data_IF_559375409437
#
_entry.id   IF_559375409437
#
_cell.length_a   1.000
_cell.length_b   1.000
_cell.length_c   1.000
_cell.angle_alpha   90.00
_cell.angle_beta   90.00
_cell.angle_gamma   90.00
#
_symmetry.space_group_name_H-M   'P 1'
#
loop_
_entity.id
_entity.type
_entity.pdbx_description
1 polymer ?
#
# COMPACT_ATOMS: atom_id res chain seq x y z
N UNK A 1 46.34 -10.76 54.12
CA UNK A 1 46.17 -12.16 55.08
C UNK A 1 44.50 -12.39 54.71
N UNK A 2 44.02 -13.47 54.80
CA UNK A 2 42.76 -14.41 55.25
C UNK A 2 42.95 -14.48 56.55
N UNK A 3 41.45 -14.89 57.21
CA UNK A 3 40.34 -15.94 57.23
C UNK A 3 39.22 -15.67 57.79
N UNK A 4 38.06 -16.86 57.57
CA UNK A 4 37.43 -17.45 58.19
C UNK A 4 35.88 -16.41 58.79
N UNK A 5 34.36 -16.83 58.61
CA UNK A 5 34.09 -18.38 58.40
C UNK A 5 32.63 -17.79 58.63
N UNK A 6 31.69 -19.31 58.01
CA UNK A 6 30.09 -19.57 58.71
C UNK A 6 28.97 -19.02 57.64
N UNK A 7 28.53 -19.73 57.01
CA UNK A 7 27.91 -20.90 56.56
C UNK A 7 26.38 -20.85 57.88
N UNK A 8 25.44 -21.36 57.30
CA UNK A 8 24.27 -22.15 57.44
C UNK A 8 22.95 -20.99 57.14
N UNK A 9 22.30 -21.51 55.81
CA UNK A 9 20.66 -21.46 56.60
C UNK A 9 20.51 -23.02 55.61
N UNK A 10 19.85 -24.07 56.22
CA UNK A 10 19.22 -25.02 55.62
C UNK A 10 17.34 -25.30 56.19
N UNK A 11 16.69 -25.72 55.46
CA UNK A 11 14.99 -25.85 55.57
C UNK A 11 14.69 -25.66 54.12
N UNK A 12 14.12 -26.70 53.67
CA UNK A 12 13.27 -27.78 53.74
C UNK A 12 11.89 -27.22 53.92
N UNK A 13 10.60 -27.78 53.49
CA UNK A 13 9.66 -29.32 53.28
C UNK A 13 9.06 -28.57 52.25
N UNK A 14 9.16 -29.34 50.72
CA UNK A 14 8.25 -30.07 50.41
C UNK A 14 6.81 -29.84 50.16
N UNK A 15 5.94 -30.37 49.01
CA UNK A 15 4.70 -30.87 49.10
C UNK A 15 3.93 -30.19 47.88
N UNK A 16 3.23 -30.74 46.63
CA UNK A 16 2.87 -32.45 46.22
C UNK A 16 1.80 -32.10 45.04
N UNK A 17 1.69 -33.03 43.88
CA UNK A 17 0.29 -32.68 43.07
C UNK A 17 0.96 -32.54 41.67
N UNK A 18 2.17 -33.72 41.42
CA UNK A 18 1.34 -34.84 40.44
C UNK A 18 0.39 -34.52 39.21
N UNK A 19 0.63 -35.38 38.16
CA UNK A 19 0.04 -36.09 36.88
C UNK A 19 0.65 -35.62 36.01
N UNK A 20 1.37 -36.27 34.59
CA UNK A 20 1.38 -37.06 34.15
C UNK A 20 2.29 -37.62 32.94
N UNK A 21 3.17 -38.20 32.73
CA UNK A 21 4.53 -38.76 31.63
C UNK A 21 3.26 -39.42 31.03
N UNK A 22 2.80 -38.94 29.84
CA UNK A 22 1.89 -40.35 28.89
C UNK A 22 2.88 -41.00 27.97
N UNK A 23 3.36 -42.27 28.86
CA UNK A 23 4.15 -43.02 27.37
C UNK A 23 3.84 -44.64 28.10
N UNK A 24 3.01 -45.11 26.52
CA UNK A 24 2.29 -46.06 26.48
C UNK A 24 1.63 -46.70 26.12
N UNK A 25 0.86 -47.14 24.95
CA UNK A 25 -0.09 -48.07 24.73
C UNK A 25 0.49 -48.84 23.10
N UNK A 26 0.86 -49.53 23.07
CA UNK A 26 0.95 -50.47 21.80
C UNK A 26 -0.55 -51.53 21.94
N UNK A 27 -1.02 -51.33 21.15
CA UNK A 27 -2.04 -52.39 20.66
C UNK A 27 -2.30 -52.52 19.51
N UNK A 28 -2.44 -53.71 18.51
CA UNK A 28 -1.99 -53.92 17.22
C UNK A 28 -3.36 -54.05 16.54
N UNK A 29 -3.64 -53.61 15.65
CA UNK A 29 -4.37 -54.52 14.81
C UNK A 29 -4.43 -53.00 13.15
N UNK A 30 -4.47 -53.77 12.14
CA UNK A 30 -4.53 -52.63 10.54
C UNK A 30 -5.87 -52.83 10.40
N UNK A 31 -6.67 -51.29 10.33
CA UNK A 31 -7.60 -51.28 9.41
C UNK A 31 -7.56 -50.02 8.50
N UNK A 32 -7.29 -50.56 7.21
CA UNK A 32 -7.52 -49.84 6.04
C UNK A 32 -8.11 -48.62 6.01
N UNK A 33 -7.71 -47.64 4.69
CA UNK A 33 -8.16 -46.95 4.07
C UNK A 33 -8.92 -45.46 4.31
N UNK A 34 -7.33 -44.77 5.08
CA UNK A 34 -7.80 -43.39 5.31
C UNK A 34 -7.66 -43.09 3.57
N UNK A 35 -8.72 -43.62 2.40
CA UNK A 35 -9.17 -42.76 1.87
C UNK A 35 -8.58 -41.59 1.57
N UNK A 36 -7.70 -40.66 0.28
CA UNK A 36 -7.21 -39.52 0.23
C UNK A 36 -8.78 -39.25 -0.82
N UNK A 37 -9.65 -38.95 -0.19
CA UNK A 37 -10.70 -37.83 -0.82
C UNK A 37 -10.25 -36.61 -0.86
N UNK A 38 -9.20 -36.66 -1.99
CA UNK A 38 -9.15 -35.07 -2.43
C UNK A 38 -10.61 -34.39 -2.11
N UNK A 39 -11.23 -33.48 -1.49
CA UNK A 39 -11.89 -32.67 -1.40
C UNK A 39 -11.48 -31.23 -2.44
N UNK A 40 -11.89 -32.03 -3.75
CA UNK A 40 -11.34 -31.05 -4.70
C UNK A 40 -12.96 -29.80 -5.42
N UNK A 41 -13.05 -29.54 -3.86
CA UNK A 41 -14.23 -28.58 -4.21
C UNK A 41 -14.03 -27.10 -2.76
N UNK A 42 -12.35 -27.00 -3.01
CA UNK A 42 -12.28 -25.72 -1.95
C UNK A 42 -12.41 -24.77 -3.27
N UNK A 43 -13.57 -23.71 -2.83
CA UNK A 43 -14.43 -22.64 -3.59
C UNK A 43 -13.44 -21.39 -3.92
N UNK A 44 -12.91 -21.44 -5.48
CA UNK A 44 -12.21 -21.10 -6.22
C UNK A 44 -11.75 -19.72 -5.45
N UNK A 45 -12.67 -18.68 -4.72
CA UNK A 45 -12.15 -17.94 -3.76
C UNK A 45 -11.17 -17.64 -2.86
N UNK A 46 -11.49 -19.28 -2.02
CA UNK A 46 -10.99 -19.90 -0.69
C UNK A 46 -9.25 -19.63 -1.18
N UNK A 47 -8.67 -20.07 -2.45
CA UNK A 47 -7.73 -20.19 -2.94
C UNK A 47 -6.85 -18.63 -3.19
N UNK A 48 -7.90 -17.73 -3.71
CA UNK A 48 -7.08 -16.62 -4.22
C UNK A 48 -7.42 -15.89 -2.37
N UNK A 49 -7.86 -15.88 -1.49
CA UNK A 49 -8.10 -15.86 -0.35
C UNK A 49 -6.61 -15.85 0.22
N UNK A 50 -6.59 -17.10 0.22
CA UNK A 50 -4.99 -17.80 1.07
C UNK A 50 -3.77 -17.40 0.39
N UNK A 51 -3.81 -16.73 -1.38
CA UNK A 51 -2.90 -16.32 -1.81
C UNK A 51 -2.64 -14.81 -1.67
N UNK A 52 -3.83 -13.83 -1.17
CA UNK A 52 -3.73 -12.79 -1.04
C UNK A 52 -3.18 -12.42 0.15
N UNK A 53 -3.60 -13.37 1.87
CA UNK A 53 -2.98 -13.22 3.08
C UNK A 53 -1.20 -13.65 3.12
N UNK A 54 -0.89 -15.42 2.22
CA UNK A 54 0.30 -14.85 2.20
C UNK A 54 1.43 -14.53 1.86
N UNK A 55 0.76 -13.04 0.68
CA UNK A 55 0.99 -12.39 -0.11
C UNK A 55 1.46 -11.40 1.20
N UNK A 56 0.08 -10.89 1.40
CA UNK A 56 0.37 -9.75 2.61
C UNK A 56 1.37 -9.72 3.84
N UNK A 57 1.53 -11.16 3.94
CA UNK A 57 2.20 -11.71 5.33
C UNK A 57 3.94 -11.51 4.84
N UNK A 58 4.27 -11.74 3.56
CA UNK A 58 5.34 -11.84 2.90
C UNK A 58 5.63 -10.33 2.90
N UNK A 59 4.74 -9.20 1.98
CA UNK A 59 5.14 -8.33 2.28
C UNK A 59 5.44 -7.08 2.97
N UNK A 60 4.10 -7.48 4.70
CA UNK A 60 5.07 -6.66 5.63
C UNK A 60 6.67 -7.65 6.08
N UNK A 61 6.78 -8.47 6.14
CA UNK A 61 7.89 -9.20 6.42
C UNK A 61 8.91 -8.27 6.01
N UNK A 62 8.79 -8.33 4.80
CA UNK A 62 9.74 -7.03 3.44
C UNK A 62 10.20 -5.72 4.04
N UNK A 63 8.52 -5.09 4.25
CA UNK A 63 8.76 -4.11 4.85
C UNK A 63 9.33 -3.41 6.26
N UNK A 64 8.89 -4.45 7.04
CA UNK A 64 9.84 -4.65 8.62
C UNK A 64 11.40 -5.14 8.03
N UNK A 65 11.79 -5.65 6.84
CA UNK A 65 12.90 -5.89 7.23
C UNK A 65 14.05 -4.79 6.17
N UNK A 66 13.23 -3.97 5.37
CA UNK A 66 13.56 -3.01 4.65
C UNK A 66 13.62 -1.67 5.84
N UNK A 67 12.81 -1.28 6.51
CA UNK A 67 12.75 -0.26 7.87
C UNK A 67 14.28 -0.92 8.27
N UNK A 68 14.72 -1.95 8.89
CA UNK A 68 15.43 -2.03 9.51
C UNK A 68 16.53 -1.73 9.15
N UNK A 69 16.58 -2.59 7.88
CA UNK A 69 17.76 -1.77 6.85
C UNK A 69 18.34 -0.61 6.40
N UNK A 70 17.09 0.12 6.26
CA UNK A 70 17.27 1.74 6.55
C UNK A 70 17.65 2.57 7.89
N UNK A 71 17.04 1.89 9.11
CA UNK A 71 17.40 2.16 10.34
C UNK A 71 18.94 1.78 10.41
N UNK A 72 19.70 0.92 9.94
CA UNK A 72 21.15 0.95 10.14
C UNK A 72 21.76 0.97 9.22
N UNK A 73 21.08 1.28 8.24
CA UNK A 73 22.06 2.47 7.41
C UNK A 73 21.97 3.48 8.16
N UNK A 74 21.01 4.10 8.80
CA UNK A 74 21.00 5.55 9.46
C UNK A 74 21.52 5.90 10.12
N UNK A 75 21.84 4.53 11.07
CA UNK A 75 22.86 4.54 12.59
C UNK A 75 24.33 4.97 12.48
N UNK A 76 24.89 5.04 11.08
CA UNK A 76 26.01 5.28 10.54
C UNK A 76 27.15 3.73 10.91
N UNK A 77 27.06 3.14 9.40
CA UNK A 77 27.94 1.84 9.12
C UNK A 77 29.26 2.76 8.84
N UNK A 78 30.23 1.51 8.60
CA UNK A 78 31.02 1.84 8.11
C UNK A 78 30.79 1.84 6.43
N UNK A 79 32.19 2.74 5.27
CA UNK A 79 31.85 2.87 4.53
C UNK A 79 31.31 1.73 3.20
N UNK A 80 32.33 0.57 3.70
CA UNK A 80 31.95 -0.88 3.15
C UNK A 80 31.04 -1.81 3.01
N UNK A 81 30.58 -1.48 4.79
CA UNK A 81 28.97 -1.91 4.61
C UNK A 81 28.43 -1.19 4.59
N UNK A 82 28.12 0.51 4.59
CA UNK A 82 27.45 0.94 3.67
C UNK A 82 26.49 0.70 2.18
N UNK A 83 27.61 0.41 1.35
CA UNK A 83 27.83 0.02 0.42
C UNK A 83 26.91 -1.70 0.33
N UNK A 84 27.18 -2.16 1.37
CA UNK A 84 26.70 -3.77 1.24
C UNK A 84 25.12 -3.91 1.91
N UNK A 85 24.70 -2.91 2.59
CA UNK A 85 23.56 -2.48 2.85
C UNK A 85 22.98 -1.62 1.76
N UNK A 86 23.31 -0.83 1.00
CA UNK A 86 22.61 -0.47 -0.49
C UNK A 86 22.28 -1.84 -1.48
N UNK A 87 23.00 -2.25 -1.55
CA UNK A 87 23.08 -3.40 -2.54
C UNK A 87 21.98 -4.21 -1.79
N UNK A 88 21.34 -5.00 -0.21
CA UNK A 88 20.75 -5.42 0.21
C UNK A 88 18.86 -4.49 0.48
N UNK A 89 19.53 -3.56 0.38
CA UNK A 89 18.46 -2.25 0.37
C UNK A 89 17.79 -2.61 -0.69
N UNK A 90 18.60 -1.94 -1.98
CA UNK A 90 17.95 -2.64 -3.32
C UNK A 90 17.40 -3.79 -3.54
N UNK A 91 17.83 -4.55 -3.20
CA UNK A 91 17.40 -6.09 -3.69
C UNK A 91 15.53 -6.04 -2.68
N UNK A 92 16.04 -6.35 -1.33
CA UNK A 92 14.65 -6.22 -0.42
C UNK A 92 13.74 -5.84 -1.38
N UNK A 93 13.94 -3.94 -1.49
CA UNK A 93 12.70 -3.20 -2.20
C UNK A 93 12.34 -3.75 -3.40
N UNK A 94 13.27 -4.68 -4.44
CA UNK A 94 12.56 -4.99 -5.73
C UNK A 94 11.69 -6.43 -5.11
N UNK A 95 12.17 -6.95 -4.71
CA UNK A 95 11.02 -8.25 -3.92
C UNK A 95 10.06 -7.99 -3.57
N UNK A 96 9.91 -6.80 -2.65
CA UNK A 96 9.00 -6.05 -1.93
C UNK A 96 7.80 -6.11 -2.90
N UNK A 97 8.16 -4.85 -4.28
CA UNK A 97 7.78 -4.05 -5.05
C UNK A 97 6.76 -5.47 -5.85
N UNK A 98 7.76 -6.56 -6.19
CA UNK A 98 7.08 -7.58 -7.05
C UNK A 98 6.01 -8.59 -6.29
N UNK A 99 6.47 -8.32 -4.64
CA UNK A 99 5.19 -9.01 -4.09
C UNK A 99 4.00 -7.73 -4.28
N UNK A 100 4.44 -6.47 -3.39
CA UNK A 100 3.29 -5.69 -3.46
C UNK A 100 2.19 -5.82 -4.76
N UNK A 101 2.81 -5.77 -6.19
CA UNK A 101 2.18 -5.67 -7.27
C UNK A 101 1.21 -6.77 -6.97
N UNK A 102 2.13 -7.83 -7.28
CA UNK A 102 1.17 -9.30 -7.24
C UNK A 102 0.23 -9.76 -6.29
N UNK A 103 0.31 -8.38 -4.99
CA UNK A 103 -1.13 -8.75 -4.45
C UNK A 103 -2.21 -7.67 -4.50
N UNK A 104 -1.63 -6.61 -5.30
CA UNK A 104 -2.33 -6.13 -5.86
C UNK A 104 -3.66 -6.49 -7.06
N UNK A 105 -3.19 -7.28 -7.42
CA UNK A 105 -3.23 -7.96 -8.63
C UNK A 105 -4.23 -8.97 -8.73
N UNK A 106 -3.74 -9.64 -7.49
CA UNK A 106 -4.90 -10.96 -6.34
C UNK A 106 -6.08 -10.00 -6.25
N UNK A 107 -5.95 -8.85 -4.99
CA UNK A 107 -6.83 -8.17 -4.87
C UNK A 107 -7.43 -7.63 -6.00
N UNK A 108 -7.58 -7.08 -7.10
CA UNK A 108 -8.47 -7.18 -8.46
C UNK A 108 -9.06 -8.32 -8.30
N UNK A 109 -8.30 -9.37 -8.98
CA UNK A 109 -8.89 -10.08 -8.95
C UNK A 109 -10.29 -10.81 -7.89
N UNK A 110 -10.29 -10.84 -6.82
CA UNK A 110 -10.74 -11.03 -5.65
C UNK A 110 -12.09 -10.28 -6.05
N UNK A 111 -11.55 -8.91 -6.22
CA UNK A 111 -13.00 -7.82 -6.19
C UNK A 111 -13.60 -8.11 -7.55
N UNK A 112 -13.31 -8.70 -8.51
CA UNK A 112 -14.37 -8.90 -9.41
C UNK A 112 -14.93 -9.83 -10.10
N UNK A 113 -14.13 -10.86 -9.45
CA UNK A 113 -14.24 -12.27 -9.61
C UNK A 113 -15.35 -12.90 -8.37
N UNK A 114 -14.97 -12.19 -7.34
CA UNK A 114 -16.10 -12.63 -6.16
C UNK A 114 -16.57 -11.42 -5.17
N UNK A 115 -17.30 -10.18 -6.02
CA UNK A 115 -17.35 -9.05 -5.47
C UNK A 115 -18.41 -9.37 -4.46
N UNK A 116 -19.47 -10.74 -4.23
CA UNK A 116 -19.92 -11.05 -2.98
C UNK A 116 -19.64 -10.66 -2.41
N UNK A 117 -18.24 -11.39 -1.68
CA UNK A 117 -17.59 -11.85 -0.97
C UNK A 117 -16.55 -10.47 -0.62
N UNK A 118 -15.98 -10.05 -1.50
CA UNK A 118 -15.33 -8.64 -1.23
C UNK A 118 -16.47 -7.22 -0.57
N UNK A 119 -17.60 -7.35 -0.98
CA UNK A 119 -18.70 -6.70 -0.23
C UNK A 119 -19.13 -6.67 1.10
N UNK A 120 -18.37 -7.92 1.83
CA UNK A 120 -18.81 -8.26 3.21
C UNK A 120 -17.94 -7.39 4.03
N UNK A 121 -16.79 -7.16 3.62
CA UNK A 121 -15.74 -5.96 4.01
C UNK A 121 -17.10 -4.33 4.22
N UNK A 122 -16.66 -4.10 5.32
CA UNK A 122 -17.33 -2.89 5.82
C UNK A 122 -17.74 -2.04 4.48
N UNK A 123 -19.39 -1.58 3.96
CA UNK A 123 -19.79 -0.82 3.45
C UNK A 123 -19.11 0.68 3.22
N UNK A 124 -19.30 0.73 1.72
CA UNK A 124 -18.69 1.93 1.09
C UNK A 124 -18.82 2.78 2.26
N UNK A 125 -17.63 3.31 3.22
CA UNK A 125 -17.62 4.64 4.09
C UNK A 125 -16.78 5.87 3.00
N UNK A 126 -17.91 6.40 2.61
CA UNK A 126 -17.69 7.72 1.64
C UNK A 126 -16.78 8.73 2.83
N UNK A 127 -15.96 8.79 2.99
CA UNK A 127 -15.18 9.86 3.33
C UNK A 127 -15.75 11.33 2.90
N UNK A 128 -16.51 12.01 3.50
CA UNK A 128 -17.07 13.27 3.51
C UNK A 128 -15.60 13.91 4.18
N UNK A 129 -15.11 14.47 2.94
CA UNK A 129 -13.95 14.93 3.13
C UNK A 129 -13.85 16.56 3.88
N UNK A 130 -13.70 17.28 4.99
CA UNK A 130 -14.05 18.55 5.26
C UNK A 130 -13.43 19.68 4.52
N UNK A 131 -14.58 20.33 4.15
CA UNK A 131 -14.67 21.46 2.95
C UNK A 131 -13.09 22.43 3.35
N UNK A 132 -12.38 22.19 2.59
CA UNK A 132 -10.80 22.91 2.97
C UNK A 132 -11.94 24.56 3.20
N UNK A 133 -11.08 25.29 4.64
CA UNK A 133 -11.53 26.85 4.60
C UNK A 133 -11.17 27.66 3.63
N UNK A 134 -11.96 28.58 3.45
CA UNK A 134 -11.39 29.78 2.30
C UNK A 134 -10.32 29.86 2.58
N UNK A 135 -9.29 30.43 3.48
CA UNK A 135 -8.46 30.69 3.68
C UNK A 135 -7.28 29.41 2.87
N UNK A 136 -7.43 28.26 3.19
CA UNK A 136 -7.03 27.09 2.51
C UNK A 136 -6.96 27.29 1.32
N UNK A 137 -8.07 27.62 0.48
CA UNK A 137 -8.32 27.88 -0.67
C UNK A 137 -7.50 28.62 -1.58
N UNK A 138 -7.65 29.96 -0.23
CA UNK A 138 -6.46 31.26 -1.25
C UNK A 138 -5.22 31.05 -0.90
N UNK A 139 -4.57 30.27 -0.36
CA UNK A 139 -3.54 29.87 -0.14
C UNK A 139 -3.11 28.93 -1.10
N UNK A 140 -3.38 27.82 -1.69
CA UNK A 140 -3.48 27.24 -2.46
C UNK A 140 -3.59 27.88 -3.88
N UNK A 141 -4.43 29.00 -3.94
CA UNK A 141 -3.99 29.83 -5.36
C UNK A 141 -3.47 31.05 -5.26
N UNK A 142 -2.62 31.11 -4.43
CA UNK A 142 -1.79 31.85 -3.74
C UNK A 142 -0.46 30.93 -4.25
N UNK A 143 -0.14 29.96 -3.86
CA UNK A 143 0.82 29.08 -4.40
C UNK A 143 1.01 28.86 -5.89
N UNK A 144 -0.31 28.19 -6.42
CA UNK A 144 -0.14 28.33 -7.91
C UNK A 144 0.80 29.81 -8.34
N UNK A 145 0.54 30.59 -8.06
CA UNK A 145 1.03 32.42 -8.61
C UNK A 145 2.62 32.36 -8.22
N UNK A 146 2.96 31.52 -6.88
CA UNK A 146 4.23 31.40 -6.64
C UNK A 146 5.19 30.21 -7.73
N UNK A 147 4.27 29.20 -7.92
CA UNK A 147 5.13 28.10 -8.12
C UNK A 147 5.80 28.52 -9.78
N UNK A 148 4.52 29.18 -10.31
CA UNK A 148 4.45 29.40 -12.06
C UNK A 148 5.83 30.54 -12.09
N UNK A 149 6.00 31.41 -11.44
CA UNK A 149 6.87 32.32 -11.16
C UNK A 149 8.34 31.79 -11.19
N UNK A 150 8.32 30.88 -9.78
CA UNK A 150 9.55 29.99 -9.78
C UNK A 150 10.48 29.36 -10.89
N UNK A 151 9.21 28.69 -11.32
CA UNK A 151 9.07 27.83 -13.29
C UNK A 151 9.91 28.88 -14.06
N UNK A 152 9.29 29.41 -14.27
CA UNK A 152 9.62 30.53 -14.68
C UNK A 152 11.02 30.98 -14.86
N UNK A 153 11.26 31.70 -13.21
CA UNK A 153 12.60 31.85 -13.27
C UNK A 153 13.59 30.82 -13.69
N UNK A 154 13.41 29.69 -12.69
CA UNK A 154 14.29 28.29 -12.99
C UNK A 154 13.80 28.03 -14.42
N UNK A 155 13.24 28.05 -15.49
CA UNK A 155 13.73 27.96 -16.90
C UNK A 155 14.46 29.17 -18.16
N UNK A 156 14.18 30.52 -17.21
CA UNK A 156 15.19 31.11 -17.28
C UNK A 156 16.59 31.11 -17.10
N UNK A 157 16.85 30.60 -15.75
CA UNK A 157 18.27 30.73 -15.41
C UNK A 157 18.94 29.01 -15.56
N UNK A 158 18.37 28.28 -15.60
CA UNK A 158 18.51 27.19 -15.91
C UNK A 158 17.67 25.70 -17.42
N UNK A 159 17.16 26.25 -17.81
CA UNK A 159 16.47 25.99 -19.52
C UNK A 159 17.26 26.76 -20.52
N UNK A 160 17.03 25.80 -21.34
CA UNK A 160 17.99 26.64 -22.56
C UNK A 160 16.62 27.65 -23.02
N UNK A 161 17.27 28.47 -24.11
CA UNK A 161 16.23 29.40 -24.42
C UNK A 161 15.25 29.18 -24.99
N UNK A 162 13.68 28.89 -24.61
CA UNK A 162 12.60 28.47 -25.02
C UNK A 162 13.11 29.67 -26.53
N UNK A 163 13.18 28.92 -27.91
CA UNK A 163 13.01 29.48 -28.88
C UNK A 163 11.35 30.47 -29.04
N UNK A 164 11.55 31.59 -28.76
CA UNK A 164 10.06 32.13 -28.99
C UNK A 164 9.45 32.08 -30.14
N UNK A 165 8.07 31.61 -30.45
CA UNK A 165 7.17 30.99 -31.41
C UNK A 165 7.32 32.63 -32.05
N UNK A 166 7.72 32.97 -33.33
CA UNK A 166 7.99 34.27 -34.04
C UNK A 166 6.25 34.84 -33.63
N UNK A 167 6.02 35.54 -33.26
CA UNK A 167 4.84 36.66 -33.69
C UNK A 167 4.69 37.11 -34.99
N UNK A 168 4.32 36.09 -35.85
CA UNK A 168 3.61 36.46 -38.00
C UNK A 168 2.80 37.42 -36.98
N UNK A 169 2.59 38.78 -36.85
CA UNK A 169 1.80 39.76 -37.09
C UNK A 169 0.94 39.45 -38.32
N UNK A 170 0.42 38.74 -38.60
CA UNK A 170 -0.87 38.97 -39.60
C UNK A 170 -2.33 40.11 -39.79
N UNK A 171 -1.36 40.83 -40.30
CA UNK A 171 -2.25 42.10 -40.29
C UNK A 171 -3.33 41.61 -41.30
N UNK A 172 -4.22 41.06 -40.69
CA UNK A 172 -5.56 41.35 -41.56
C UNK A 172 -6.47 42.32 -41.30
N UNK A 173 -6.28 43.24 -42.34
CA UNK A 173 -7.36 44.74 -42.61
C UNK A 173 -9.10 43.90 -42.68
N UNK A 174 -9.95 44.56 -42.31
CA UNK A 174 -10.99 43.91 -42.21
C UNK A 174 -12.37 43.67 -43.33
N UNK A 175 -13.11 42.81 -42.71
CA UNK A 175 -14.59 43.81 -43.36
C UNK A 175 -15.66 43.30 -42.24
N UNK A 176 -16.22 44.38 -41.86
CA UNK A 176 -17.42 44.37 -41.41
C UNK A 176 -18.46 43.59 -42.26
N UNK A 177 -19.13 42.97 -41.43
CA UNK A 177 -20.96 42.39 -41.61
C UNK A 177 -21.49 41.94 -40.75
N UNK A 178 -22.39 43.06 -40.14
CA UNK A 178 -23.11 42.55 -39.27
C UNK A 178 -24.46 41.65 -40.06
N UNK A 179 -24.71 40.81 -38.28
CA UNK A 179 -26.04 39.41 -38.65
C UNK A 179 -26.32 39.11 -37.14
N UNK A 180 -26.93 39.43 -36.68
CA UNK A 180 -27.79 39.09 -35.13
C UNK A 180 -28.10 38.07 -35.17
N UNK A 181 -27.65 37.48 -33.78
CA UNK A 181 -28.92 36.18 -33.88
C UNK A 181 -28.59 35.20 -32.26
N UNK A 182 -28.84 35.87 -31.87
CA UNK A 182 -29.02 35.42 -30.15
C UNK A 182 -30.35 34.18 -30.23
N UNK A 183 -29.82 32.82 -30.15
CA UNK A 183 -30.48 31.35 -29.70
C UNK A 183 -30.16 31.07 -28.82
N UNK A 184 -31.13 31.04 -27.37
CA UNK A 184 -31.51 30.72 -25.87
C UNK A 184 -31.45 28.75 -25.89
N UNK A 185 -30.66 28.40 -25.17
CA UNK A 185 -30.91 27.08 -24.81
C UNK A 185 -32.40 27.11 -24.52
N UNK A 186 -33.37 26.15 -25.82
CA UNK A 186 -34.41 25.63 -24.96
C UNK A 186 -34.30 24.13 -24.82
N UNK A 187 -34.57 24.18 -23.75
CA UNK A 187 -35.44 23.03 -22.60
C UNK A 187 -36.09 22.01 -23.71
N UNK A 188 -35.71 20.80 -24.24
CA UNK A 188 -36.56 20.33 -25.24
C UNK A 188 -35.96 18.68 -25.28
N UNK A 189 -35.18 18.51 -24.35
CA UNK A 189 -34.71 17.03 -24.40
C UNK A 189 -35.14 16.12 -22.87
N UNK A 190 -36.49 16.21 -22.30
CA UNK A 190 -36.67 15.42 -21.04
C UNK A 190 -37.87 14.84 -21.51
N UNK A 191 -37.41 12.98 -21.52
CA UNK A 191 -38.42 12.20 -22.38
C UNK A 191 -39.80 11.82 -21.59
N UNK A 192 -40.67 11.81 -21.43
CA UNK A 192 -42.13 11.51 -20.91
C UNK A 192 -41.90 10.30 -20.77
N UNK A 193 -42.08 9.83 -19.67
CA UNK A 193 -42.56 8.48 -18.85
C UNK A 193 -44.44 7.85 -19.37
N UNK A 194 -44.65 7.49 -20.40
CA UNK A 194 -45.59 6.47 -20.44
C UNK A 194 -46.16 5.51 -19.51
N UNK A 195 -46.71 5.54 -19.07
CA UNK A 195 -47.72 4.89 -18.23
C UNK A 195 -47.83 3.72 -18.84
#
# INVERSE_FOLDING_TARGET
MKPNFRLFFAGSVIVLGLLAPFSGFANEAPKEEAGKEELKNDKPWVEVQNRISALSTKTKQLDDKLKELIRTKKAGANAERMAELDKEIDKTYSEWKTHAEDLRKENQIFKYRFPERAAQTPERVYQTGDIPSLEKIEELVGMEGKLQRNLHRMRTQYGEPAKRPRKEKEIIVEEKKSGEGEKTIRESDSPILRK
#
